data_IF_817394980945
#
_entry.id   IF_817394980945
#
_cell.length_a   1.000
_cell.length_b   1.000
_cell.length_c   1.000
_cell.angle_alpha   90.00
_cell.angle_beta   90.00
_cell.angle_gamma   90.00
#
_symmetry.space_group_name_H-M   'P 1'
#
loop_
_entity.id
_entity.type
_entity.pdbx_description
1 polymer ?
#
# COMPACT_ATOMS: atom_id res chain seq x y z
N UNK A 1 32.09 3.83 -0.97
CA UNK A 1 31.21 2.23 -0.47
C UNK A 1 29.91 2.49 -1.70
N UNK A 2 29.08 1.58 -2.72
CA UNK A 2 28.27 2.07 -3.22
C UNK A 2 27.41 1.74 -2.08
N UNK A 3 26.41 2.97 -1.95
CA UNK A 3 25.31 2.69 -1.41
C UNK A 3 24.11 1.41 -2.30
N UNK A 4 23.98 0.16 -1.76
CA UNK A 4 23.42 -0.55 -2.00
C UNK A 4 21.80 -0.07 -1.70
N UNK A 5 21.29 0.16 -2.61
CA UNK A 5 19.86 1.05 -2.75
C UNK A 5 19.09 -0.18 -2.43
N UNK A 6 18.38 -0.13 -0.97
CA UNK A 6 17.20 -0.79 -0.75
C UNK A 6 15.89 -1.28 -2.06
N UNK A 7 16.27 -2.46 -2.13
CA UNK A 7 15.51 -2.91 -3.37
C UNK A 7 14.45 -3.60 -2.77
N UNK A 8 13.37 -2.90 -2.05
CA UNK A 8 12.18 -3.55 -1.67
C UNK A 8 11.82 -4.76 -2.41
N UNK A 9 11.66 -5.40 -1.70
CA UNK A 9 10.71 -6.64 -2.19
C UNK A 9 8.84 -6.95 -2.48
N UNK A 10 8.46 -6.91 -3.47
CA UNK A 10 7.09 -6.87 -2.96
C UNK A 10 6.61 -8.29 -2.50
N UNK A 11 5.92 -8.61 -1.18
CA UNK A 11 6.08 -9.52 -0.96
C UNK A 11 4.44 -10.36 -1.02
N UNK A 12 3.76 -9.26 -0.88
CA UNK A 12 2.56 -9.56 -0.69
C UNK A 12 1.36 -8.74 -2.21
N UNK A 13 1.09 -8.68 -3.26
CA UNK A 13 -0.06 -7.59 -3.84
C UNK A 13 -1.33 -8.26 -4.03
N UNK A 14 -2.62 -7.67 -2.98
CA UNK A 14 -3.80 -7.63 -3.25
C UNK A 14 -4.65 -7.94 -4.61
N UNK A 15 -5.85 -8.13 -5.00
CA UNK A 15 -6.26 -8.12 -6.15
C UNK A 15 -6.83 -6.74 -6.32
N UNK A 16 -6.40 -6.57 -7.98
CA UNK A 16 -6.67 -5.27 -8.49
C UNK A 16 -8.20 -5.31 -8.51
N UNK A 17 -8.84 -4.19 -8.20
CA UNK A 17 -10.61 -4.10 -7.93
C UNK A 17 -10.59 -2.57 -8.14
N UNK A 18 -11.65 -3.26 -9.39
CA UNK A 18 -12.46 -1.68 -10.38
C UNK A 18 -13.39 -1.28 -9.04
N UNK A 19 -13.11 -0.27 -8.25
CA UNK A 19 -14.31 0.42 -7.04
C UNK A 19 -14.50 1.55 -7.92
N UNK A 20 -16.44 1.72 -7.75
CA UNK A 20 -17.22 3.34 -8.69
C UNK A 20 -16.74 4.27 -8.26
N UNK A 21 -16.39 5.13 -8.83
CA UNK A 21 -15.62 6.49 -8.41
C UNK A 21 -14.35 6.67 -8.46
N UNK A 22 -13.79 5.14 -8.72
CA UNK A 22 -12.47 5.77 -8.90
C UNK A 22 -12.31 5.63 -10.52
N UNK A 23 -11.23 5.73 -11.12
CA UNK A 23 -10.65 5.35 -12.65
C UNK A 23 -9.56 4.29 -12.54
N UNK A 24 -8.63 3.91 -12.38
CA UNK A 24 -7.92 2.87 -12.25
C UNK A 24 -8.56 1.78 -11.34
N UNK A 25 -7.79 0.77 -10.95
CA UNK A 25 -8.21 -0.44 -10.62
C UNK A 25 -7.40 -0.27 -9.19
N UNK A 26 -8.17 -0.25 -8.25
CA UNK A 26 -7.24 -0.05 -6.95
C UNK A 26 -6.58 -1.48 -6.42
N UNK A 27 -5.32 -1.76 -5.54
CA UNK A 27 -4.73 -2.66 -4.90
C UNK A 27 -4.15 -2.26 -3.89
N UNK A 28 -3.71 -3.34 -2.90
CA UNK A 28 -3.24 -2.78 -1.69
C UNK A 28 -1.31 -3.50 -1.84
N UNK A 29 -0.37 -3.31 -1.61
CA UNK A 29 0.72 -4.04 -2.10
C UNK A 29 0.96 -3.72 -0.66
N UNK A 30 2.22 -5.02 0.00
CA UNK A 30 3.06 -5.31 0.75
C UNK A 30 4.69 -5.11 0.22
N UNK A 31 5.05 -4.23 0.91
CA UNK A 31 6.70 -4.01 0.57
C UNK A 31 7.63 -4.58 1.68
N UNK A 32 8.09 -5.06 1.28
CA UNK A 32 10.02 -5.80 2.16
C UNK A 32 11.00 -4.70 1.69
N UNK A 33 11.64 -4.36 3.09
CA UNK A 33 11.94 -2.86 3.19
C UNK A 33 13.17 -3.86 3.79
N UNK A 34 14.59 -4.12 3.39
CA UNK A 34 15.81 -4.76 4.30
C UNK A 34 16.48 -2.67 4.37
N UNK A 35 16.88 -2.87 5.83
CA UNK A 35 18.16 -1.55 5.84
C UNK A 35 18.61 -2.29 7.01
N UNK A 36 20.15 -2.60 6.43
CA UNK A 36 20.99 -3.50 7.40
C UNK A 36 20.12 -4.74 7.97
N UNK A 37 20.05 -5.25 9.63
CA UNK A 37 19.80 -6.25 10.05
C UNK A 37 18.31 -6.41 10.09
N UNK A 38 17.25 -5.23 10.21
CA UNK A 38 16.29 -5.11 10.33
C UNK A 38 15.43 -5.42 8.90
N UNK A 39 14.03 -5.91 8.93
CA UNK A 39 12.75 -5.57 7.57
C UNK A 39 11.68 -4.84 8.58
N UNK A 40 11.74 -3.78 7.44
CA UNK A 40 10.34 -2.90 7.28
C UNK A 40 9.26 -3.37 6.20
N UNK A 41 8.09 -3.55 6.50
CA UNK A 41 7.08 -3.78 5.49
C UNK A 41 6.51 -2.60 5.26
N UNK A 42 6.44 -2.34 4.21
CA UNK A 42 5.71 -1.15 3.63
C UNK A 42 4.37 -1.05 3.21
N UNK A 43 3.01 -0.82 3.79
CA UNK A 43 1.68 -1.02 2.86
C UNK A 43 1.23 -0.25 2.19
N UNK A 44 1.28 -0.20 0.69
CA UNK A 44 0.70 0.89 -0.49
C UNK A 44 0.08 0.49 -0.71
N UNK A 45 -0.99 1.43 -0.52
CA UNK A 45 -2.49 1.48 -1.45
C UNK A 45 -2.10 2.23 -2.76
N UNK A 46 -2.95 1.59 -3.88
CA UNK A 46 -2.35 2.21 -5.50
C UNK A 46 -3.46 1.95 -5.96
N UNK A 47 -3.11 2.53 -7.20
CA UNK A 47 -4.06 2.76 -8.75
C UNK A 47 -3.26 2.71 -9.73
N UNK A 48 -4.12 1.55 -10.79
CA UNK A 48 -3.23 1.60 -12.26
C UNK A 48 -3.61 2.57 -12.96
N UNK A 49 -4.49 4.07 -12.30
CA UNK A 49 -4.82 5.32 -12.87
C UNK A 49 -3.95 6.22 -12.01
N UNK A 50 -2.97 7.41 -12.43
CA UNK A 50 -2.09 8.09 -12.16
C UNK A 50 -3.43 9.41 -11.70
N UNK A 51 -4.07 9.69 -11.67
CA UNK A 51 -5.08 10.18 -11.20
C UNK A 51 -6.09 9.81 -10.17
N UNK A 52 -5.53 9.17 -9.47
CA UNK A 52 -6.56 8.55 -8.42
C UNK A 52 -5.28 8.76 -7.28
N UNK A 53 -4.16 8.73 -8.01
CA UNK A 53 -2.72 8.82 -6.68
C UNK A 53 -2.72 9.44 -5.59
N UNK A 54 -3.48 10.94 -5.94
CA UNK A 54 -3.58 11.98 -4.90
C UNK A 54 -5.25 11.73 -3.73
N UNK A 55 -5.79 10.65 -4.45
CA UNK A 55 -7.08 10.47 -3.31
C UNK A 55 -7.07 9.11 -2.51
N UNK A 56 -5.56 8.40 -2.85
CA UNK A 56 -5.38 7.08 -2.11
C UNK A 56 -4.50 7.35 -1.00
N UNK A 57 -5.34 6.71 0.51
CA UNK A 57 -4.45 6.01 1.41
C UNK A 57 -3.01 6.61 1.39
N UNK A 58 -2.15 7.21 2.31
CA UNK A 58 -1.00 7.34 2.64
C UNK A 58 -0.57 5.46 3.00
N UNK A 59 0.90 5.60 2.52
CA UNK A 59 1.91 4.80 2.56
C UNK A 59 1.87 4.70 4.03
N UNK A 60 1.49 3.15 4.54
CA UNK A 60 2.19 3.05 6.26
C UNK A 60 2.96 1.60 6.26
N UNK A 61 4.20 2.14 7.30
CA UNK A 61 5.62 1.43 7.38
C UNK A 61 5.35 0.68 8.61
N UNK A 62 5.56 -1.09 8.99
CA UNK A 62 5.30 -1.39 9.84
C UNK A 62 6.86 -2.54 10.14
N UNK A 63 7.30 -2.67 11.48
CA UNK A 63 8.58 -3.69 11.54
C UNK A 63 7.87 -4.87 11.89
N UNK A 64 7.13 -5.43 12.10
CA UNK A 64 6.26 -6.56 11.90
C UNK A 64 5.29 -6.95 11.16
N UNK A 65 5.91 -8.42 10.37
CA UNK A 65 5.05 -8.86 9.29
C UNK A 65 3.69 -8.70 9.07
N UNK A 66 3.14 -9.11 10.08
CA UNK A 66 1.87 -9.75 10.68
C UNK A 66 0.75 -8.43 11.17
N UNK A 67 1.54 -7.65 10.74
CA UNK A 67 0.81 -6.37 11.43
C UNK A 67 0.33 -5.41 9.95
N UNK A 68 1.72 -5.50 9.56
CA UNK A 68 1.60 -4.89 8.02
C UNK A 68 0.35 -5.89 7.28
N UNK A 69 0.38 -6.94 6.93
CA UNK A 69 -0.76 -7.88 6.71
C UNK A 69 -1.97 -7.62 7.44
N UNK A 70 -2.23 -7.80 8.38
CA UNK A 70 -3.47 -7.29 9.18
C UNK A 70 -3.54 -6.18 8.45
N UNK A 71 -3.07 -4.68 8.49
CA UNK A 71 -3.52 -3.65 8.22
C UNK A 71 -3.65 -3.56 6.03
N UNK A 72 -3.15 -4.43 5.83
CA UNK A 72 -3.11 -4.27 4.34
C UNK A 72 -4.17 -5.23 3.97
N UNK A 73 -4.53 -6.06 5.01
CA UNK A 73 -6.32 -6.94 5.11
C UNK A 73 -7.45 -5.81 4.92
N UNK A 74 -7.29 -4.64 6.03
CA UNK A 74 -8.11 -3.80 6.75
C UNK A 74 -8.22 -3.15 5.16
N UNK A 75 -7.06 -2.26 4.40
CA UNK A 75 -7.67 -1.67 3.48
C UNK A 75 -7.90 -2.22 2.53
N UNK A 76 -7.75 -3.55 2.24
CA UNK A 76 -8.19 -4.14 0.85
C UNK A 76 -9.80 -4.31 1.15
N UNK A 77 -10.51 -4.44 2.35
CA UNK A 77 -11.91 -4.09 2.89
C UNK A 77 -12.45 -3.16 2.96
N UNK A 78 -12.03 -1.86 3.02
CA UNK A 78 -11.96 -0.74 2.33
C UNK A 78 -11.73 -0.12 1.57
N UNK A 79 -11.40 -0.50 0.48
CA UNK A 79 -11.50 0.62 -0.59
C UNK A 79 -12.58 1.24 -1.36
N UNK A 80 -13.81 0.76 -0.82
CA UNK A 80 -14.83 1.44 -1.57
C UNK A 80 -14.93 2.54 -0.14
N UNK A 81 -14.48 2.62 0.13
CA UNK A 81 -14.09 4.09 1.43
C UNK A 81 -13.29 4.73 1.10
N UNK A 82 -12.03 4.66 0.74
CA UNK A 82 -11.04 5.41 0.30
C UNK A 82 -11.27 6.94 -0.15
N UNK A 83 -11.92 7.14 -1.52
CA UNK A 83 -12.18 8.07 -2.10
C UNK A 83 -13.17 9.28 -0.70
N UNK A 84 -13.97 8.81 0.15
CA UNK A 84 -15.03 9.32 0.87
C UNK A 84 -14.45 9.53 2.49
N UNK A 85 -13.31 8.57 3.01
CA UNK A 85 -12.85 7.79 4.50
C UNK A 85 -11.76 8.58 4.75
N UNK A 86 -10.92 9.37 4.35
CA UNK A 86 -10.16 10.13 4.73
C UNK A 86 -10.07 11.72 4.98
N UNK A 87 -10.79 12.58 5.54
CA UNK A 87 -10.46 13.61 5.53
C UNK A 87 -10.24 14.90 4.37
N UNK A 88 -12.00 14.50 3.82
CA UNK A 88 -12.06 15.82 2.81
C UNK A 88 -13.21 16.52 2.96
N UNK A 89 -13.34 17.21 4.44
CA UNK A 89 -14.19 18.24 4.63
C UNK A 89 -13.34 19.61 4.34
#
# INVERSE_FOLDING_TARGET
MPEEKPKGEIIMMGKRERVVGWKGQLYVAIIKDRSGKEAEYKVVCDSTDEADLNDLPPTKVFKNKMEAFNYAMEMERSKKSWKYGAGKE
#
